data_IF_848947878689
#
_entry.id   IF_848947878689
#
_cell.length_a   1.000
_cell.length_b   1.000
_cell.length_c   1.000
_cell.angle_alpha   90.00
_cell.angle_beta   90.00
_cell.angle_gamma   90.00
#
_symmetry.space_group_name_H-M   'P 1'
#
loop_
_entity.id
_entity.type
_entity.pdbx_description
1 polymer ?
#
# COMPACT_ATOMS: atom_id res chain seq x y z
N UNK A 1 26.66 -82.01 33.33
CA UNK A 1 25.65 -82.98 33.69
C UNK A 1 25.99 -83.14 34.96
N UNK A 2 25.77 -82.28 35.97
CA UNK A 2 25.36 -80.72 36.49
C UNK A 2 26.01 -80.55 37.90
N UNK A 3 27.01 -79.58 37.99
CA UNK A 3 27.96 -78.86 39.18
C UNK A 3 27.25 -77.55 39.89
N UNK A 4 25.87 -77.89 39.28
CA UNK A 4 25.09 -76.00 39.34
C UNK A 4 24.21 -76.24 40.28
N UNK A 5 23.75 -77.16 41.21
CA UNK A 5 22.82 -76.32 42.27
C UNK A 5 24.08 -76.61 43.63
N UNK A 6 24.99 -75.05 43.60
CA UNK A 6 25.11 -75.01 45.24
C UNK A 6 24.25 -73.89 45.95
N UNK A 7 23.51 -74.49 46.58
CA UNK A 7 22.41 -73.62 47.67
C UNK A 7 22.53 -72.52 48.00
N UNK A 8 22.55 -71.50 46.83
CA UNK A 8 22.34 -70.24 46.84
C UNK A 8 22.09 -69.89 48.48
N UNK A 9 22.41 -69.35 49.32
CA UNK A 9 21.75 -68.86 50.86
C UNK A 9 20.70 -67.55 50.35
N UNK A 10 19.91 -67.86 50.49
CA UNK A 10 18.45 -66.48 50.33
C UNK A 10 19.09 -65.33 51.03
N UNK A 11 20.28 -65.34 51.76
CA UNK A 11 20.62 -64.36 52.53
C UNK A 11 22.20 -63.69 52.01
N UNK A 12 22.85 -64.28 51.02
CA UNK A 12 23.84 -64.04 50.02
C UNK A 12 23.52 -62.56 49.65
N UNK A 13 24.71 -61.52 49.94
CA UNK A 13 24.30 -60.04 48.81
C UNK A 13 24.46 -60.67 47.65
N UNK A 14 24.89 -61.08 47.26
CA UNK A 14 25.14 -61.32 45.49
C UNK A 14 23.88 -61.49 44.74
N UNK A 15 23.26 -62.52 46.14
CA UNK A 15 21.93 -62.96 45.25
C UNK A 15 20.99 -61.87 45.38
N UNK A 16 21.17 -60.94 46.41
CA UNK A 16 19.90 -59.94 46.65
C UNK A 16 19.90 -58.89 45.49
N UNK A 17 21.09 -58.59 45.29
CA UNK A 17 21.79 -57.91 44.56
C UNK A 17 21.31 -58.53 43.06
N UNK A 18 20.86 -59.57 42.44
CA UNK A 18 20.20 -59.78 40.77
C UNK A 18 18.94 -60.20 41.38
N UNK A 19 18.26 -59.96 42.26
CA UNK A 19 16.46 -60.22 42.74
C UNK A 19 16.76 -58.53 42.62
N UNK A 20 17.07 -57.52 43.18
CA UNK A 20 17.29 -55.92 42.74
C UNK A 20 17.08 -55.55 41.47
N UNK A 21 18.45 -56.22 40.69
CA UNK A 21 18.29 -55.82 39.46
C UNK A 21 16.93 -56.41 38.80
N UNK A 22 16.63 -56.93 38.55
CA UNK A 22 15.88 -58.13 38.08
C UNK A 22 14.36 -57.37 38.47
N UNK A 23 13.77 -56.81 39.38
CA UNK A 23 12.51 -56.18 40.38
C UNK A 23 12.59 -54.98 40.33
N UNK A 24 13.60 -53.68 40.64
CA UNK A 24 13.52 -52.52 40.85
C UNK A 24 13.57 -51.57 39.27
N UNK A 25 14.89 -52.44 38.87
CA UNK A 25 15.17 -51.60 37.78
C UNK A 25 15.13 -52.67 36.24
N UNK A 26 14.30 -52.40 35.45
CA UNK A 26 13.77 -53.45 34.07
C UNK A 26 14.67 -52.64 33.56
N UNK A 27 15.00 -51.72 33.18
CA UNK A 27 15.65 -51.07 31.72
C UNK A 27 17.01 -51.25 31.89
N UNK A 28 17.33 -51.90 31.21
CA UNK A 28 18.97 -52.24 30.17
C UNK A 28 19.42 -51.07 30.03
N UNK A 29 20.45 -50.69 31.09
CA UNK A 29 21.40 -48.98 30.81
C UNK A 29 21.69 -48.45 32.36
N UNK A 30 22.37 -47.34 32.49
CA UNK A 30 22.64 -46.87 33.20
C UNK A 30 21.85 -45.73 33.93
N UNK A 31 21.61 -46.11 35.14
CA UNK A 31 20.74 -45.08 35.89
C UNK A 31 21.09 -45.22 37.50
N UNK A 32 20.74 -44.02 37.63
CA UNK A 32 20.92 -43.21 38.86
C UNK A 32 20.42 -44.20 40.23
N UNK A 33 19.60 -45.12 39.94
CA UNK A 33 18.60 -46.20 41.07
C UNK A 33 19.37 -47.43 40.81
N UNK A 34 20.06 -47.66 39.66
CA UNK A 34 20.90 -48.62 39.62
C UNK A 34 22.47 -48.77 40.24
N UNK A 35 23.09 -47.81 39.94
CA UNK A 35 24.37 -47.34 40.35
C UNK A 35 24.13 -47.19 42.11
N UNK A 36 22.95 -46.81 42.66
CA UNK A 36 22.69 -46.30 44.09
C UNK A 36 22.69 -47.62 44.79
N UNK A 37 22.47 -48.37 43.87
CA UNK A 37 22.54 -50.28 44.18
C UNK A 37 23.69 -51.09 44.47
N UNK A 38 24.15 -50.74 43.27
CA UNK A 38 25.83 -51.62 42.80
C UNK A 38 26.73 -50.46 44.16
N UNK A 39 26.93 -49.17 44.46
CA UNK A 39 27.56 -49.15 45.75
C UNK A 39 27.09 -49.60 46.76
N UNK A 40 25.72 -49.50 47.28
CA UNK A 40 25.17 -50.04 48.31
C UNK A 40 25.55 -51.68 48.65
N UNK A 41 24.91 -52.35 47.58
CA UNK A 41 26.04 -53.93 47.42
C UNK A 41 27.22 -53.54 48.02
N UNK A 42 28.66 -53.52 47.48
CA UNK A 42 29.70 -52.84 47.68
C UNK A 42 30.37 -52.70 48.62
N UNK A 43 29.02 -51.64 49.71
CA UNK A 43 29.31 -51.58 51.05
C UNK A 43 28.84 -52.52 52.15
N UNK A 44 27.91 -53.28 51.75
CA UNK A 44 27.49 -54.95 52.26
C UNK A 44 28.72 -55.21 52.30
N UNK A 45 29.33 -55.88 51.00
CA UNK A 45 30.06 -57.04 51.37
C UNK A 45 31.90 -56.50 51.70
N UNK A 46 31.84 -54.85 52.15
CA UNK A 46 33.05 -54.42 52.57
C UNK A 46 33.37 -55.07 53.64
N UNK A 47 32.77 -55.19 54.60
CA UNK A 47 32.74 -55.76 56.21
C UNK A 47 33.55 -57.28 55.82
N UNK A 48 33.09 -57.79 55.27
CA UNK A 48 33.11 -59.48 55.42
C UNK A 48 34.62 -59.73 54.34
N UNK A 49 35.18 -59.25 54.00
CA UNK A 49 36.18 -59.19 53.33
C UNK A 49 37.64 -59.13 53.76
N UNK A 50 37.71 -59.66 55.02
CA UNK A 50 38.62 -59.88 56.26
C UNK A 50 40.12 -58.73 55.38
N UNK A 51 41.40 -59.42 55.13
CA UNK A 51 42.60 -58.84 54.88
C UNK A 51 42.53 -57.60 53.54
N UNK A 52 41.95 -57.98 52.86
CA UNK A 52 41.44 -57.08 51.74
C UNK A 52 40.41 -56.32 51.67
N UNK A 53 40.07 -56.07 52.80
CA UNK A 53 38.38 -54.57 53.10
C UNK A 53 39.58 -53.58 53.02
N UNK A 54 40.63 -53.20 53.14
CA UNK A 54 41.40 -52.17 52.57
C UNK A 54 41.70 -51.71 51.20
N UNK A 55 41.70 -52.83 50.40
CA UNK A 55 42.51 -52.52 49.09
C UNK A 55 41.13 -52.57 48.51
N UNK A 56 39.53 -52.86 48.88
CA UNK A 56 38.49 -52.86 48.18
C UNK A 56 38.01 -51.60 48.18
N UNK A 57 38.24 -51.15 49.64
CA UNK A 57 37.78 -49.57 50.41
C UNK A 57 38.24 -48.62 48.80
N UNK A 58 39.30 -48.48 49.05
CA UNK A 58 40.09 -47.78 48.17
C UNK A 58 39.52 -47.71 46.62
N UNK A 59 39.56 -48.82 46.16
CA UNK A 59 38.67 -48.95 45.09
C UNK A 59 37.48 -48.68 44.90
N UNK A 60 36.21 -49.16 45.89
CA UNK A 60 34.89 -48.27 45.85
C UNK A 60 35.09 -46.64 45.86
N UNK A 61 36.06 -46.13 47.19
CA UNK A 61 35.87 -44.41 46.64
C UNK A 61 36.61 -44.02 45.30
N UNK A 62 37.07 -44.72 44.67
CA UNK A 62 38.07 -44.46 43.54
C UNK A 62 37.00 -44.58 41.99
N UNK A 63 36.42 -45.37 42.60
CA UNK A 63 34.80 -45.94 41.49
C UNK A 63 34.07 -44.44 42.00
N UNK A 64 33.61 -44.39 42.92
CA UNK A 64 32.55 -43.50 43.31
C UNK A 64 32.87 -42.41 42.89
N UNK A 65 34.11 -41.57 43.43
CA UNK A 65 34.81 -40.51 42.51
C UNK A 65 34.43 -40.15 41.05
N UNK A 66 34.25 -41.19 40.55
CA UNK A 66 34.87 -41.71 39.11
C UNK A 66 33.03 -41.65 38.29
N UNK A 67 32.40 -41.99 39.46
CA UNK A 67 30.89 -42.03 38.39
C UNK A 67 30.07 -40.89 38.98
N UNK A 68 30.35 -40.33 40.50
CA UNK A 68 29.25 -39.47 41.10
C UNK A 68 30.31 -37.50 40.91
N UNK A 69 29.12 -36.60 40.60
CA UNK A 69 30.27 -35.38 40.41
C UNK A 69 30.78 -34.87 41.84
N UNK A 70 31.72 -34.29 41.97
CA UNK A 70 32.06 -33.76 43.07
C UNK A 70 30.93 -32.38 43.53
N UNK A 71 30.08 -32.20 43.47
CA UNK A 71 28.91 -31.36 43.80
C UNK A 71 27.74 -31.61 44.56
N UNK A 72 27.52 -31.16 45.49
CA UNK A 72 26.09 -31.87 46.50
C UNK A 72 25.29 -31.02 45.40
N UNK A 73 24.15 -31.77 45.44
CA UNK A 73 22.67 -31.31 45.10
C UNK A 73 21.28 -31.83 45.81
N UNK A 74 20.71 -31.10 46.63
CA UNK A 74 19.68 -31.17 46.95
C UNK A 74 18.23 -32.23 46.09
N UNK A 75 17.98 -33.35 46.35
CA UNK A 75 17.03 -33.86 45.65
C UNK A 75 15.53 -33.47 46.41
N UNK A 76 14.67 -32.94 45.54
CA UNK A 76 13.58 -32.55 46.32
C UNK A 76 12.71 -33.73 46.48
N UNK A 77 11.91 -33.96 47.47
CA UNK A 77 10.96 -35.04 48.13
C UNK A 77 10.08 -35.42 46.91
N UNK A 78 10.14 -36.76 46.84
CA UNK A 78 9.29 -37.30 45.07
C UNK A 78 8.09 -37.80 46.15
N UNK A 79 7.05 -37.61 45.47
CA UNK A 79 5.84 -38.16 46.00
C UNK A 79 5.69 -39.32 46.52
N UNK A 80 5.74 -39.78 47.78
CA UNK A 80 5.26 -41.73 48.01
C UNK A 80 6.50 -42.04 48.18
N UNK A 81 7.55 -41.61 48.42
CA UNK A 81 9.17 -42.39 48.97
C UNK A 81 9.59 -41.90 49.97
N UNK A 82 9.98 -40.23 49.96
CA UNK A 82 10.55 -39.54 51.13
C UNK A 82 10.34 -38.04 51.16
N UNK A 83 9.96 -38.05 52.88
CA UNK A 83 9.15 -36.85 53.13
C UNK A 83 10.11 -35.76 53.87
N UNK A 84 11.65 -36.09 53.34
CA UNK A 84 12.40 -35.14 53.79
C UNK A 84 13.22 -34.87 52.61
N UNK A 85 14.16 -33.49 52.48
CA UNK A 85 14.76 -33.07 50.89
C UNK A 85 16.51 -33.83 51.96
N UNK A 86 17.07 -34.42 50.59
CA UNK A 86 18.68 -35.13 51.34
C UNK A 86 19.51 -34.63 50.47
N UNK A 87 20.33 -34.81 50.83
CA UNK A 87 21.83 -34.07 49.88
C UNK A 87 22.50 -35.65 49.55
N UNK A 88 22.49 -35.04 47.80
CA UNK A 88 23.48 -36.33 47.17
C UNK A 88 24.11 -35.78 46.08
N UNK A 89 25.35 -36.40 45.31
CA UNK A 89 25.92 -36.72 44.39
C UNK A 89 25.14 -36.87 43.78
N UNK A 90 25.45 -36.18 42.06
CA UNK A 90 24.79 -36.48 41.13
C UNK A 90 25.72 -37.35 39.98
N UNK A 91 25.30 -38.85 39.70
CA UNK A 91 26.44 -39.08 38.67
C UNK A 91 26.38 -38.34 37.32
N UNK A 92 27.17 -38.30 36.99
CA UNK A 92 28.19 -38.13 35.46
C UNK A 92 27.55 -37.79 34.36
N UNK A 93 26.87 -39.14 34.11
CA UNK A 93 26.27 -39.51 33.37
C UNK A 93 24.75 -38.86 32.97
N UNK A 94 23.88 -38.48 34.33
CA UNK A 94 22.86 -37.73 34.51
C UNK A 94 22.90 -36.12 34.02
N UNK A 95 24.51 -35.52 34.70
CA UNK A 95 24.35 -34.57 34.26
C UNK A 95 24.58 -34.20 32.90
N UNK A 96 25.79 -34.86 31.98
CA UNK A 96 25.79 -35.13 30.66
C UNK A 96 24.28 -35.28 30.07
N UNK A 97 23.34 -36.45 30.16
CA UNK A 97 22.27 -36.52 29.41
C UNK A 97 21.50 -35.00 29.36
N UNK A 98 21.53 -33.66 30.71
CA UNK A 98 20.63 -33.14 30.84
C UNK A 98 21.25 -32.26 29.75
N UNK A 99 22.64 -31.83 29.72
CA UNK A 99 23.01 -30.96 28.40
C UNK A 99 22.64 -31.66 27.47
N UNK A 100 22.82 -32.33 26.98
CA UNK A 100 22.12 -32.79 25.93
C UNK A 100 20.91 -32.81 25.66
N UNK A 101 19.86 -33.02 26.53
CA UNK A 101 18.24 -32.40 26.33
C UNK A 101 18.42 -30.92 26.20
N UNK A 102 19.14 -30.13 27.09
CA UNK A 102 18.90 -28.40 27.09
C UNK A 102 19.63 -28.70 25.58
N UNK A 103 20.31 -28.94 24.69
CA UNK A 103 21.00 -28.27 23.79
C UNK A 103 19.90 -28.76 22.36
N UNK A 104 19.20 -30.28 22.87
CA UNK A 104 18.32 -30.87 22.00
C UNK A 104 17.48 -29.47 21.65
N UNK A 105 16.76 -29.37 22.94
CA UNK A 105 15.79 -28.31 23.29
C UNK A 105 16.08 -26.78 22.54
N UNK A 106 17.11 -26.31 22.69
CA UNK A 106 18.03 -25.00 22.02
C UNK A 106 18.05 -25.49 20.68
N UNK A 107 17.99 -26.24 20.60
CA UNK A 107 18.39 -26.69 18.95
C UNK A 107 17.05 -26.47 18.28
N UNK A 108 16.03 -27.16 18.21
CA UNK A 108 14.47 -26.86 17.95
C UNK A 108 14.38 -25.78 18.36
N UNK A 109 14.43 -25.05 18.96
CA UNK A 109 14.04 -24.03 19.63
C UNK A 109 14.63 -22.88 18.12
N UNK A 110 15.82 -22.76 17.97
CA UNK A 110 16.40 -22.26 17.01
C UNK A 110 16.22 -22.49 15.69
N UNK A 111 15.39 -23.81 14.90
CA UNK A 111 14.94 -24.33 14.20
C UNK A 111 13.81 -23.82 13.98
N UNK A 112 13.11 -23.56 14.70
CA UNK A 112 12.05 -22.93 14.52
C UNK A 112 11.55 -21.38 14.28
N UNK A 113 12.78 -20.19 15.09
CA UNK A 113 12.75 -19.75 14.94
C UNK A 113 13.51 -19.33 13.71
N UNK A 114 14.47 -20.02 13.04
CA UNK A 114 14.66 -19.86 11.72
C UNK A 114 13.47 -19.87 10.57
N UNK A 115 12.88 -20.52 10.68
CA UNK A 115 11.74 -21.17 9.43
C UNK A 115 10.80 -19.99 10.26
N UNK A 116 10.58 -19.24 11.09
CA UNK A 116 9.68 -18.34 11.13
C UNK A 116 10.19 -17.05 10.58
N UNK A 117 11.65 -16.73 10.97
CA UNK A 117 12.14 -15.53 9.96
C UNK A 117 12.13 -15.57 8.73
N UNK A 118 12.08 -17.39 8.14
CA UNK A 118 12.20 -17.44 6.59
C UNK A 118 11.01 -17.01 6.15
N UNK A 119 9.90 -17.84 7.02
CA UNK A 119 8.32 -17.38 6.47
C UNK A 119 7.94 -15.97 6.34
N UNK A 120 9.09 -15.26 7.60
CA UNK A 120 8.32 -13.80 7.40
C UNK A 120 9.36 -12.51 6.26
N UNK A 121 10.82 -13.34 5.82
CA UNK A 121 11.34 -13.01 4.96
C UNK A 121 10.50 -12.76 3.64
N UNK A 122 10.15 -13.98 3.32
CA UNK A 122 9.41 -14.67 2.21
C UNK A 122 8.15 -13.53 1.65
N UNK A 123 7.22 -13.23 3.00
CA UNK A 123 6.21 -12.48 3.03
C UNK A 123 6.55 -11.22 2.65
N UNK A 124 7.82 -10.67 3.56
CA UNK A 124 8.38 -9.30 2.77
C UNK A 124 8.69 -9.26 1.42
N UNK A 125 9.19 -10.10 1.06
CA UNK A 125 10.01 -10.27 -0.44
C UNK A 125 8.41 -10.12 -1.66
N UNK A 126 7.45 -10.68 -1.10
CA UNK A 126 6.17 -10.72 -1.61
C UNK A 126 5.70 -9.16 -1.66
N UNK A 127 5.51 -8.49 -0.45
CA UNK A 127 4.56 -7.36 -0.31
C UNK A 127 5.30 -6.13 -0.84
N UNK A 128 7.26 -6.39 -1.08
CA UNK A 128 7.98 -5.15 -2.21
C UNK A 128 7.78 -5.57 -3.20
N UNK A 129 7.42 -6.68 -3.64
CA UNK A 129 7.69 -6.80 -5.45
C UNK A 129 6.00 -6.32 -5.67
N UNK A 130 4.61 -6.44 -4.78
CA UNK A 130 3.67 -6.18 -5.11
C UNK A 130 3.71 -4.24 -5.11
N UNK A 131 4.44 -4.04 -3.92
CA UNK A 131 4.54 -2.31 -3.76
C UNK A 131 5.55 -1.94 -5.38
N UNK A 132 6.36 -2.69 -5.69
CA UNK A 132 7.24 -2.20 -6.90
C UNK A 132 6.62 -2.23 -7.95
N UNK A 133 5.38 -3.44 -8.35
CA UNK A 133 4.59 -3.11 -9.52
C UNK A 133 3.17 -1.91 -9.63
N UNK A 134 3.06 -1.66 -7.88
CA UNK A 134 2.05 -0.42 -7.88
C UNK A 134 2.77 0.94 -8.26
N UNK A 135 4.36 0.95 -7.82
CA UNK A 135 5.16 1.44 -8.38
C UNK A 135 5.16 2.28 -9.61
N UNK A 136 5.52 1.07 -10.65
CA UNK A 136 5.52 0.90 -12.15
C UNK A 136 3.89 1.27 -12.84
N UNK A 137 3.00 0.77 -12.35
CA UNK A 137 1.64 1.56 -12.71
C UNK A 137 1.37 2.63 -12.24
N UNK A 138 1.54 2.88 -11.29
CA UNK A 138 1.40 5.00 -11.43
C UNK A 138 2.57 5.63 -11.33
N UNK A 139 3.49 5.54 -12.17
CA UNK A 139 4.88 5.69 -12.97
C UNK A 139 3.67 6.19 -14.01
N UNK A 140 3.21 5.08 -15.07
CA UNK A 140 2.58 4.89 -16.16
C UNK A 140 1.45 5.96 -16.49
N UNK A 141 0.73 5.96 -15.20
CA UNK A 141 -0.48 6.89 -14.66
C UNK A 141 -0.10 8.45 -15.30
N UNK A 142 0.83 8.05 -14.14
CA UNK A 142 1.15 9.85 -14.02
C UNK A 142 2.22 10.05 -15.54
N UNK A 143 2.69 9.53 -16.13
CA UNK A 143 3.20 9.57 -17.46
C UNK A 143 1.81 10.13 -18.42
N UNK A 144 0.93 9.39 -18.31
CA UNK A 144 -0.27 9.59 -19.01
C UNK A 144 -1.25 10.32 -19.19
N UNK A 145 -0.71 10.82 -17.58
CA UNK A 145 -1.95 12.37 -17.27
C UNK A 145 -1.22 13.23 -17.40
N UNK A 146 0.50 13.71 -17.61
CA UNK A 146 1.12 14.54 -17.91
C UNK A 146 0.94 14.93 -18.95
N UNK A 147 0.79 13.48 -20.20
CA UNK A 147 0.91 13.54 -21.87
C UNK A 147 -0.50 14.20 -22.30
N UNK A 148 -1.62 14.33 -21.44
CA UNK A 148 -3.11 14.68 -21.45
C UNK A 148 -3.31 15.73 -21.23
N UNK A 149 -2.07 16.31 -20.30
CA UNK A 149 -2.16 18.12 -19.76
C UNK A 149 -1.50 18.65 -21.16
N UNK A 150 -0.45 18.26 -21.14
CA UNK A 150 0.61 18.94 -22.09
C UNK A 150 -0.10 19.09 -23.75
N UNK A 151 -1.31 18.04 -24.28
CA UNK A 151 -2.04 18.41 -25.22
C UNK A 151 -3.30 18.90 -25.01
N UNK A 152 -3.67 19.17 -24.16
CA UNK A 152 -4.75 20.21 -23.64
C UNK A 152 -4.31 21.26 -23.33
N UNK A 153 -3.15 22.00 -22.86
CA UNK A 153 -2.98 23.46 -23.09
C UNK A 153 -2.25 23.91 -24.64
N UNK A 154 -1.81 22.51 -25.47
CA UNK A 154 -1.78 22.51 -26.64
C UNK A 154 -2.87 23.21 -27.26
N UNK A 155 -4.43 22.52 -27.05
CA UNK A 155 -5.36 22.81 -27.69
C UNK A 155 -6.19 24.21 -27.25
N UNK A 156 -5.95 24.25 -26.22
CA UNK A 156 -6.24 25.47 -25.31
C UNK A 156 -5.56 26.88 -26.09
N UNK A 157 -4.09 26.80 -25.58
CA UNK A 157 -3.67 27.98 -26.50
C UNK A 157 -4.09 27.89 -28.12
N UNK A 158 -4.17 27.14 -29.17
CA UNK A 158 -4.69 26.69 -30.44
C UNK A 158 -6.42 27.46 -30.25
N UNK A 159 -7.01 27.62 -29.39
CA UNK A 159 -8.53 27.74 -29.51
C UNK A 159 -8.21 29.30 -29.12
N UNK A 160 -7.09 29.81 -28.12
CA UNK A 160 -6.97 31.28 -27.26
C UNK A 160 -6.91 32.06 -29.16
N UNK A 161 -5.96 31.17 -29.69
CA UNK A 161 -5.23 31.96 -31.32
C UNK A 161 -6.16 31.94 -31.99
N UNK A 162 -7.03 31.18 -32.55
CA UNK A 162 -8.28 31.45 -33.17
C UNK A 162 -9.66 31.97 -32.79
N UNK A 163 -9.86 32.37 -31.51
CA UNK A 163 -10.49 33.31 -30.78
C UNK A 163 -10.08 34.61 -31.14
N UNK A 164 -8.95 35.10 -30.77
CA UNK A 164 -8.80 36.60 -31.22
C UNK A 164 -8.23 36.41 -32.58
N UNK A 165 -8.50 35.36 -33.30
CA UNK A 165 -8.87 35.83 -35.11
C UNK A 165 -10.28 36.33 -35.31
N UNK A 166 -10.92 36.03 -34.36
CA UNK A 166 -11.86 35.77 -34.52
C UNK A 166 -12.37 37.19 -34.28
N UNK A 167 -12.26 36.94 -33.62
CA UNK A 167 -12.41 38.78 -32.44
C UNK A 167 -11.85 40.17 -33.28
N UNK A 168 -10.53 39.76 -34.10
CA UNK A 168 -10.12 40.97 -34.87
C UNK A 168 -10.99 40.79 -36.40
N UNK A 169 -11.49 40.00 -36.52
CA UNK A 169 -12.16 39.76 -38.10
C UNK A 169 -13.90 40.59 -37.79
N UNK A 170 -14.75 39.97 -36.42
CA UNK A 170 -15.51 40.83 -36.07
C UNK A 170 -15.37 42.53 -35.89
N UNK A 171 -14.00 43.08 -35.16
CA UNK A 171 -14.04 44.05 -35.14
C UNK A 171 -13.88 44.90 -36.82
N UNK A 172 -13.03 44.25 -37.42
CA UNK A 172 -13.06 45.13 -38.82
C UNK A 172 -14.27 44.87 -39.86
N UNK A 173 -15.26 43.61 -39.40
CA UNK A 173 -16.46 43.72 -40.14
C UNK A 173 -17.70 44.56 -39.47
N UNK A 174 -17.13 45.15 -38.19
CA UNK A 174 -17.89 45.91 -37.37
C UNK A 174 -17.47 47.57 -38.20
N UNK A 175 -16.38 47.77 -38.52
CA UNK A 175 -15.92 49.00 -38.85
C UNK A 175 -16.07 49.08 -40.11
N UNK A 176 -16.10 48.23 -41.17
CA UNK A 176 -16.53 48.08 -42.14
C UNK A 176 -18.13 48.78 -42.68
N UNK A 177 -18.74 47.98 -41.98
CA UNK A 177 -20.10 48.07 -41.70
C UNK A 177 -20.54 49.40 -41.41
N UNK A 178 -19.90 50.26 -40.06
CA UNK A 178 -19.94 51.22 -39.43
C UNK A 178 -19.24 52.53 -40.75
N UNK A 179 -18.59 52.00 -41.34
CA UNK A 179 -18.34 53.27 -42.26
C UNK A 179 -18.93 52.97 -43.93
N UNK A 180 -19.68 51.97 -44.26
CA UNK A 180 -20.49 51.78 -44.86
C UNK A 180 -22.05 52.55 -44.36
N UNK A 181 -23.00 52.41 -43.46
CA UNK A 181 -23.79 53.05 -42.83
C UNK A 181 -23.65 54.58 -42.86
N UNK A 182 -22.36 54.87 -42.63
CA UNK A 182 -21.78 56.51 -42.06
C UNK A 182 -22.06 57.14 -44.08
N UNK A 183 -21.97 56.40 -45.07
CA UNK A 183 -22.03 56.36 -46.24
C UNK A 183 -23.35 56.75 -46.82
N UNK A 184 -23.87 56.08 -46.38
CA UNK A 184 -25.07 55.31 -47.00
C UNK A 184 -26.11 56.60 -46.39
N UNK A 185 -25.50 57.14 -44.88
CA UNK A 185 -26.41 58.03 -44.35
C UNK A 185 -26.43 59.67 -44.85
N UNK A 186 -25.09 59.84 -45.29
CA UNK A 186 -24.66 60.94 -46.13
C UNK A 186 -25.38 61.23 -47.55
N UNK A 187 -25.68 60.05 -48.22
CA UNK A 187 -26.08 60.05 -49.49
C UNK A 187 -27.75 59.73 -49.39
N UNK A 188 -28.35 59.63 -48.45
CA UNK A 188 -29.93 60.12 -47.86
C UNK A 188 -30.05 61.34 -47.80
N UNK A 189 -29.02 62.17 -46.93
CA UNK A 189 -28.87 63.52 -46.44
C UNK A 189 -29.17 63.94 -47.59
N UNK A 190 -28.56 63.81 -49.01
CA UNK A 190 -27.30 64.34 -49.78
C UNK A 190 -29.08 64.45 -50.88
N UNK A 191 -29.33 63.22 -50.99
CA UNK A 191 -31.09 63.06 -51.93
C UNK A 191 -32.25 63.57 -51.40
N UNK A 192 -31.98 63.99 -49.89
CA UNK A 192 -33.47 64.15 -49.08
C UNK A 192 -33.41 65.96 -49.47
N UNK A 193 -32.26 66.64 -49.36
CA UNK A 193 -32.04 68.05 -49.71
C UNK A 193 -32.19 68.19 -51.24
N UNK A 194 -31.57 67.07 -52.05
CA UNK A 194 -31.75 67.68 -53.95
C UNK A 194 -33.47 67.25 -53.80
N UNK A 195 -34.41 66.40 -53.42
CA UNK A 195 -35.52 65.97 -53.20
C UNK A 195 -36.46 67.46 -52.61
N UNK A 196 -35.88 68.19 -52.18
CA UNK A 196 -36.30 69.22 -51.27
C UNK A 196 -35.87 70.74 -52.34
N UNK A 197 -34.95 70.93 -52.63
CA UNK A 197 -34.69 71.68 -53.76
C UNK A 197 -35.49 71.53 -55.26
N UNK A 198 -35.76 70.56 -55.74
CA UNK A 198 -36.58 70.04 -56.79
C UNK A 198 -38.04 70.30 -56.37
N UNK A 199 -38.46 69.72 -55.29
CA UNK A 199 -40.04 70.75 -54.67
C UNK A 199 -40.42 72.06 -54.92
N UNK A 200 -39.06 72.59 -54.29
CA UNK A 200 -39.31 74.12 -54.12
C UNK A 200 -39.02 74.81 -55.45
N UNK A 201 -38.32 73.77 -56.58
CA UNK A 201 -38.36 74.38 -58.27
C UNK A 201 -39.36 74.42 -58.84
N UNK A 202 -40.39 72.94 -58.59
CA UNK A 202 -41.42 72.69 -59.06
C UNK A 202 -42.72 73.56 -58.66
N UNK A 203 -42.73 74.03 -57.08
CA UNK A 203 -43.63 75.05 -56.61
C UNK A 203 -43.45 76.60 -57.30
N UNK A 204 -42.19 76.34 -57.39
CA UNK A 204 -41.80 78.37 -58.34
C UNK A 204 -41.87 78.12 -59.58
N UNK A 205 -42.16 77.11 -60.44
CA UNK A 205 -42.04 76.67 -61.96
C UNK A 205 -44.03 76.81 -61.84
N UNK A 206 -44.37 75.76 -61.28
CA UNK A 206 -46.20 75.71 -60.78
C UNK A 206 -46.71 77.48 -60.58
N UNK A 207 -46.22 78.60 -60.04
CA UNK A 207 -46.70 79.51 -60.08
C UNK A 207 -46.27 80.59 -61.34
N UNK A 208 -45.66 80.06 -62.38
CA UNK A 208 -45.02 80.83 -63.67
C UNK A 208 -46.38 80.16 -64.70
N UNK A 209 -46.80 78.73 -64.30
CA UNK A 209 -47.96 78.04 -65.18
C UNK A 209 -49.14 78.43 -64.95
N UNK A 210 -49.41 78.85 -63.45
CA UNK A 210 -50.51 79.41 -62.94
C UNK A 210 -50.35 80.73 -63.64
N UNK A 211 -49.71 81.73 -63.78
CA UNK A 211 -49.70 82.64 -64.06
C UNK A 211 -49.58 82.84 -66.26
N UNK A 212 -49.24 81.60 -66.56
CA UNK A 212 -49.35 82.15 -68.14
C UNK A 212 -50.89 81.08 -68.57
N UNK A 213 -51.16 80.15 -67.70
CA UNK A 213 -52.84 79.62 -67.65
C UNK A 213 -53.06 80.73 -67.53
N UNK A 214 -53.43 81.64 -66.73
CA UNK A 214 -54.24 82.72 -66.50
C UNK A 214 -54.31 83.85 -67.52
N UNK A 215 -53.04 83.95 -68.31
CA UNK A 215 -52.93 84.77 -69.58
C UNK A 215 -53.56 84.04 -70.49
N UNK A 216 -53.24 82.57 -70.27
CA UNK A 216 -54.16 82.29 -71.27
C UNK A 216 -55.18 82.11 -71.72
N UNK A 217 -56.32 81.86 -70.21
CA UNK A 217 -57.61 82.48 -70.19
C UNK A 217 -58.07 83.86 -69.98
N UNK A 218 -56.74 85.04 -69.86
CA UNK A 218 -57.07 86.11 -70.38
C UNK A 218 -57.40 86.48 -72.31
N UNK A 219 -56.54 85.93 -72.37
CA UNK A 219 -56.63 85.89 -74.15
C UNK A 219 -57.86 85.12 -74.61
N UNK A 220 -58.03 84.07 -74.39
CA UNK A 220 -59.75 83.13 -74.49
C UNK A 220 -60.58 83.48 -74.04
N UNK A 221 -60.62 85.06 -73.11
CA UNK A 221 -62.22 85.04 -72.53
C UNK A 221 -62.36 86.26 -73.65
N UNK A 222 -63.35 86.03 -74.44
CA UNK A 222 -63.90 87.22 -75.38
C UNK A 222 -65.13 88.10 -75.05
N UNK A 223 -64.69 88.51 -73.74
CA UNK A 223 -65.03 89.45 -72.91
C UNK A 223 -64.18 90.91 -72.63
N UNK A 224 -63.06 90.94 -72.53
CA UNK A 224 -61.77 91.97 -72.66
C UNK A 224 -62.03 92.89 -73.48
N UNK A 225 -61.96 92.55 -74.52
CA UNK A 225 -61.81 93.38 -76.08
C UNK A 225 -63.40 93.92 -76.01
N UNK A 226 -63.90 94.91 -75.13
CA UNK A 226 -65.08 95.78 -75.19
C UNK A 226 -65.70 96.81 -74.73
N UNK A 227 -64.89 97.97 -75.30
CA UNK A 227 -65.68 99.48 -75.46
C UNK A 227 -65.14 100.19 -77.01
N UNK A 228 -65.75 100.48 -78.00
CA UNK A 228 -66.69 101.20 -78.03
C UNK A 228 -66.23 102.28 -79.42
N UNK A 229 -67.37 102.87 -79.66
CA UNK A 229 -68.93 103.09 -80.40
C UNK A 229 -68.79 103.63 -81.69
N UNK A 230 -69.90 103.76 -82.45
CA UNK A 230 -70.09 104.78 -83.30
C UNK A 230 -69.84 104.14 -85.47
N UNK A 231 -70.45 104.39 -86.13
CA UNK A 231 -71.58 105.11 -86.43
C UNK A 231 -72.64 104.93 -87.85
N UNK A 232 -73.88 105.08 -88.19
CA UNK A 232 -74.70 105.24 -88.90
C UNK A 232 -73.98 105.09 -90.25
N UNK A 233 -74.72 104.78 -91.59
CA UNK A 233 -75.59 105.61 -92.76
C UNK A 233 -75.97 105.05 -93.94
N UNK A 234 -77.14 104.79 -94.19
CA UNK A 234 -77.75 104.85 -95.75
C UNK A 234 -78.27 103.48 -95.74
#
# INVERSE_FOLDING_TARGET
MDSERRALSSRSPATRYEVLLVEDTPTKGLSEERMTTCFNVFDEILPDLGVYKKVLKMLRDELYESVYSNEYTTVPPKKGKNRTSYIQRIPYFVLVNRVFEERDKNADQLQANIAALENKLTQKDKELEESNQNIEQLKKSLKDCSDKIYNMEIEMENNNLEQRKLEANIQYEQMMQQGAKDRYEKRIASLKEELAQAKDRNKFLEKFKEGYDALEEAFNDSTVFKKNPQNQLS
#
